data_IF_951317825647
#
_entry.id   IF_951317825647
#
_cell.length_a   1.000
_cell.length_b   1.000
_cell.length_c   1.000
_cell.angle_alpha   90.00
_cell.angle_beta   90.00
_cell.angle_gamma   90.00
#
_symmetry.space_group_name_H-M   'P 1'
#
loop_
_entity.id
_entity.type
_entity.pdbx_description
1 polymer ?
#
# COMPACT_ATOMS: atom_id res chain seq x y z
N UNK A 1 23.17 13.28 -63.56
CA UNK A 1 23.13 11.92 -62.47
C UNK A 1 22.77 12.60 -60.78
N UNK A 2 21.54 12.53 -60.35
CA UNK A 2 21.27 12.74 -58.88
C UNK A 2 20.90 11.68 -58.17
N UNK A 3 21.49 11.37 -57.17
CA UNK A 3 21.43 10.67 -56.38
C UNK A 3 20.61 10.95 -55.11
N UNK A 4 19.71 9.94 -55.05
CA UNK A 4 18.77 10.15 -54.04
C UNK A 4 18.96 9.28 -53.21
N UNK A 5 19.25 9.93 -51.47
CA UNK A 5 19.84 9.86 -50.95
C UNK A 5 18.71 9.09 -50.14
N UNK A 6 17.99 7.57 -50.32
CA UNK A 6 16.76 7.32 -49.09
C UNK A 6 17.12 7.41 -47.64
N UNK A 7 16.82 8.20 -46.80
CA UNK A 7 17.05 7.96 -45.39
C UNK A 7 15.56 6.95 -45.17
N UNK A 8 15.92 6.00 -44.44
CA UNK A 8 15.13 5.00 -44.07
C UNK A 8 14.59 5.28 -42.41
N UNK A 9 14.13 5.98 -42.34
CA UNK A 9 13.55 6.52 -40.67
C UNK A 9 12.76 5.51 -40.05
N UNK A 10 14.01 4.60 -39.89
CA UNK A 10 13.07 2.93 -38.91
C UNK A 10 12.43 3.75 -37.40
N UNK A 11 10.69 3.37 -37.23
CA UNK A 11 10.42 3.88 -35.40
C UNK A 11 11.36 2.90 -34.81
N UNK A 12 11.53 3.38 -34.30
CA UNK A 12 12.25 2.47 -32.56
C UNK A 12 11.01 3.01 -31.98
N UNK A 13 10.69 1.95 -31.68
CA UNK A 13 9.49 1.30 -31.16
C UNK A 13 9.49 1.06 -29.41
N UNK A 14 9.99 2.05 -28.70
CA UNK A 14 10.22 1.91 -27.30
C UNK A 14 9.24 0.82 -26.77
N UNK A 15 9.49 -0.09 -26.85
CA UNK A 15 9.05 -1.35 -25.88
C UNK A 15 9.03 -0.91 -24.55
N UNK A 16 7.88 0.14 -24.08
CA UNK A 16 8.13 0.28 -22.29
C UNK A 16 7.34 -0.77 -22.01
N UNK A 17 8.12 -1.53 -21.49
CA UNK A 17 7.58 -3.19 -20.31
C UNK A 17 7.87 -2.39 -19.34
N UNK A 18 6.43 -2.22 -19.21
CA UNK A 18 6.17 -2.12 -17.50
C UNK A 18 6.45 -3.26 -16.84
N UNK A 19 7.80 -3.35 -16.43
CA UNK A 19 8.17 -4.15 -15.25
C UNK A 19 8.04 -3.51 -14.23
N UNK A 20 6.95 -3.69 -13.30
CA UNK A 20 6.02 -3.67 -11.97
C UNK A 20 7.77 -3.17 -11.01
N UNK A 21 7.68 -2.68 -10.65
CA UNK A 21 8.58 -1.92 -9.67
C UNK A 21 9.37 -3.57 -8.64
N UNK A 22 10.08 -3.80 -8.12
CA UNK A 22 10.34 -4.07 -6.71
C UNK A 22 9.61 -3.83 -5.55
N UNK A 23 8.99 -2.47 -5.63
CA UNK A 23 8.00 -1.68 -4.62
C UNK A 23 6.90 -2.14 -4.44
N UNK A 24 6.06 -2.36 -5.86
CA UNK A 24 4.99 -2.89 -6.28
C UNK A 24 4.56 -4.44 -6.25
N UNK A 25 5.28 -4.94 -6.36
CA UNK A 25 5.55 -6.46 -6.11
C UNK A 25 5.75 -6.69 -4.29
N UNK A 26 6.82 -5.34 -3.90
CA UNK A 26 6.60 -6.03 -2.17
C UNK A 26 4.88 -5.61 -1.64
N UNK A 27 4.63 -4.85 -2.10
CA UNK A 27 3.46 -3.65 -1.60
C UNK A 27 1.95 -4.83 -1.99
N UNK A 28 2.16 -5.38 -3.47
CA UNK A 28 0.97 -6.72 -3.43
C UNK A 28 1.02 -7.58 -2.46
N UNK A 29 2.14 -7.96 -2.69
CA UNK A 29 2.11 -9.17 -1.85
C UNK A 29 2.42 -8.55 0.30
N UNK A 30 2.03 -8.01 0.22
CA UNK A 30 1.53 -6.81 1.77
C UNK A 30 0.56 -7.36 1.74
N UNK A 31 -0.77 -6.53 1.01
CA UNK A 31 -1.71 -6.06 1.08
C UNK A 31 -2.60 -7.45 0.79
N UNK A 32 -2.19 -7.87 0.08
CA UNK A 32 -2.71 -10.12 0.10
C UNK A 32 -2.70 -10.14 1.14
N UNK A 33 -1.64 -10.24 2.25
CA UNK A 33 -1.48 -11.34 3.08
C UNK A 33 -2.46 -10.73 4.26
N UNK A 34 -2.27 -9.25 4.35
CA UNK A 34 -3.28 -8.14 5.13
C UNK A 34 -4.52 -8.48 4.74
N UNK A 35 -5.29 -8.43 3.69
CA UNK A 35 -6.76 -8.77 3.32
C UNK A 35 -6.96 -10.11 4.02
N UNK A 36 -5.74 -11.14 3.83
CA UNK A 36 -6.08 -12.59 4.42
C UNK A 36 -6.14 -12.25 6.05
N UNK A 37 -5.67 -11.99 6.60
CA UNK A 37 -5.27 -11.73 8.34
C UNK A 37 -6.55 -10.94 8.80
N UNK A 38 -6.88 -9.87 7.65
CA UNK A 38 -8.28 -9.47 8.28
C UNK A 38 -9.46 -10.18 8.44
N UNK A 39 -9.59 -10.72 7.30
CA UNK A 39 -10.67 -11.64 7.10
C UNK A 39 -10.86 -12.96 8.16
N UNK A 40 -9.64 -12.89 8.44
CA UNK A 40 -9.25 -14.31 9.52
C UNK A 40 -9.58 -13.58 10.69
N UNK A 41 -9.20 -12.70 10.95
CA UNK A 41 -9.86 -11.70 12.41
C UNK A 41 -8.45 -11.91 13.23
N UNK A 42 -7.02 -12.46 12.24
CA UNK A 42 -5.99 -12.17 12.81
C UNK A 42 -5.37 -11.25 13.81
N UNK A 43 -5.66 -11.13 14.86
CA UNK A 43 -5.06 -9.35 15.42
C UNK A 43 -3.79 -9.29 15.36
N UNK A 44 -3.01 -10.42 16.25
CA UNK A 44 -1.85 -10.68 16.54
C UNK A 44 -0.79 -10.49 15.26
N UNK A 45 -1.28 -11.06 14.57
CA UNK A 45 -0.17 -11.47 12.93
C UNK A 45 -0.48 -10.17 12.02
N UNK A 46 -1.65 -9.42 12.25
CA UNK A 46 -2.08 -7.87 12.08
C UNK A 46 -0.77 -6.56 12.91
N UNK A 47 -0.94 -6.72 14.00
CA UNK A 47 -0.08 -6.28 15.05
C UNK A 47 1.70 -6.46 14.65
N UNK A 48 1.53 -7.59 14.83
CA UNK A 48 3.09 -7.81 14.38
C UNK A 48 3.47 -7.27 12.91
N UNK A 49 2.62 -7.18 12.36
CA UNK A 49 3.22 -6.57 10.70
C UNK A 49 3.57 -4.70 11.18
N UNK A 50 2.98 -4.19 12.30
CA UNK A 50 3.20 -2.62 12.45
C UNK A 50 5.01 -2.60 12.78
N UNK A 51 4.89 -1.35 12.50
CA UNK A 51 6.79 -1.50 13.19
C UNK A 51 6.41 -1.38 14.07
N UNK A 52 7.92 -1.33 14.82
CA UNK A 52 8.07 -1.67 16.89
C UNK A 52 7.70 -0.17 17.33
N UNK A 53 8.00 0.63 16.79
CA UNK A 53 7.79 1.89 17.24
C UNK A 53 6.54 2.61 17.18
N UNK A 54 5.70 1.87 15.67
CA UNK A 54 4.04 2.03 16.38
C UNK A 54 3.34 1.39 17.23
N UNK A 55 4.30 -0.20 17.73
CA UNK A 55 3.57 -0.89 18.56
C UNK A 55 3.48 -0.20 19.90
N UNK A 56 4.72 0.41 20.03
CA UNK A 56 4.70 1.03 21.50
C UNK A 56 4.19 2.38 21.38
N UNK A 57 4.21 3.27 20.63
CA UNK A 57 3.75 5.01 20.33
C UNK A 57 2.03 4.95 20.53
N UNK A 58 1.01 3.80 20.07
CA UNK A 58 0.03 3.71 19.68
C UNK A 58 -0.50 2.75 20.99
N UNK A 59 -1.13 3.14 22.12
CA UNK A 59 -1.43 1.77 23.05
C UNK A 59 -2.95 1.39 22.60
N UNK A 60 -3.84 2.09 21.79
CA UNK A 60 -5.14 1.64 21.54
C UNK A 60 -4.65 0.66 20.02
N UNK A 61 -3.90 0.31 19.70
CA UNK A 61 -3.48 -0.17 17.93
C UNK A 61 -4.18 -1.31 18.17
N UNK A 62 -4.27 -2.19 18.93
CA UNK A 62 -5.05 -3.20 19.17
C UNK A 62 -6.77 -3.35 18.69
N UNK A 63 -6.91 -2.08 19.55
CA UNK A 63 -8.65 -1.75 19.55
C UNK A 63 -8.70 -1.30 18.38
N UNK A 64 -8.11 -0.68 17.64
CA UNK A 64 -8.24 0.02 15.86
C UNK A 64 -8.05 -1.01 14.93
N UNK A 65 -7.54 -1.96 15.35
CA UNK A 65 -6.95 -4.04 14.56
C UNK A 65 -8.58 -4.64 14.81
N UNK A 66 -8.61 -4.25 15.87
CA UNK A 66 -10.12 -5.25 15.98
C UNK A 66 -11.22 -4.15 15.15
N UNK A 67 -11.14 -3.13 15.34
CA UNK A 67 -12.31 -2.65 14.86
C UNK A 67 -12.17 -2.52 13.28
N UNK A 68 -10.84 -2.40 12.51
CA UNK A 68 -10.68 -2.81 11.29
C UNK A 68 -11.35 -4.31 10.80
N UNK A 69 -11.02 -4.76 11.59
CA UNK A 69 -11.30 -7.13 11.09
C UNK A 69 -12.74 -6.38 11.51
N UNK A 70 -13.67 -6.26 12.21
CA UNK A 70 -15.24 -5.88 12.48
C UNK A 70 -15.87 -5.01 11.23
N UNK A 71 -15.00 -4.03 11.08
CA UNK A 71 -15.51 -3.23 9.19
C UNK A 71 -15.25 -4.08 8.01
N UNK A 72 -14.17 -4.56 7.90
CA UNK A 72 -14.40 -5.53 7.21
C UNK A 72 -15.26 -6.58 6.64
N UNK A 73 -15.88 -6.73 5.72
CA UNK A 73 -16.83 -7.93 5.38
C UNK A 73 -16.70 -8.18 4.19
N UNK A 74 -15.16 -8.36 3.36
CA UNK A 74 -15.44 -8.22 2.12
C UNK A 74 -15.58 -9.88 1.87
N UNK A 75 -14.73 -10.77 2.63
CA UNK A 75 -14.77 -12.51 2.25
C UNK A 75 -13.50 -12.52 1.93
N UNK A 76 -12.73 -13.68 1.40
CA UNK A 76 -11.88 -13.68 0.48
C UNK A 76 -11.14 -12.60 -0.85
N UNK A 77 -9.88 -12.30 -0.90
CA UNK A 77 -9.14 -11.81 -1.92
C UNK A 77 -10.04 -12.34 -3.15
N UNK A 78 -10.29 -11.83 -4.41
CA UNK A 78 -10.69 -12.59 -5.75
C UNK A 78 -9.43 -11.28 -6.47
N UNK A 79 -9.69 -10.18 -7.01
CA UNK A 79 -8.74 -9.56 -7.62
C UNK A 79 -8.51 -7.97 -7.80
N UNK A 80 -7.30 -7.56 -8.14
CA UNK A 80 -7.29 -6.37 -8.06
C UNK A 80 -8.09 -5.40 -9.04
N UNK A 81 -8.63 -4.41 -8.92
CA UNK A 81 -9.30 -3.59 -9.94
C UNK A 81 -8.72 -2.47 -10.21
N UNK A 82 -7.70 -2.04 -9.50
CA UNK A 82 -6.67 -0.83 -9.89
C UNK A 82 -5.29 -1.23 -8.79
N UNK A 83 -4.45 -1.53 -9.36
CA UNK A 83 -3.18 -1.10 -8.97
C UNK A 83 -2.89 0.52 -8.63
N UNK A 84 -2.69 1.03 -7.55
CA UNK A 84 -2.61 2.41 -7.24
C UNK A 84 -1.13 2.84 -7.84
N UNK A 85 -0.86 3.35 -7.98
CA UNK A 85 0.79 3.80 -8.34
C UNK A 85 1.42 4.01 -6.87
N UNK A 86 2.68 3.11 -6.96
CA UNK A 86 3.45 3.10 -5.46
C UNK A 86 4.33 4.73 -5.47
N UNK A 87 3.87 5.48 -4.85
CA UNK A 87 5.00 6.55 -4.31
C UNK A 87 5.92 6.20 -3.25
N UNK A 88 7.05 6.43 -3.88
CA UNK A 88 7.93 5.83 -2.68
C UNK A 88 9.00 7.00 -2.99
N UNK A 89 9.23 7.65 -1.33
CA UNK A 89 9.82 8.25 -0.81
C UNK A 89 11.24 7.67 -0.18
N UNK A 90 12.18 8.21 -0.92
CA UNK A 90 13.77 7.90 -0.81
C UNK A 90 14.47 8.72 -0.12
N UNK A 91 14.97 9.04 0.90
CA UNK A 91 16.12 9.74 2.01
C UNK A 91 17.21 9.20 2.01
N UNK A 92 18.32 9.94 1.77
CA UNK A 92 19.56 9.58 1.83
C UNK A 92 20.43 10.35 2.20
N UNK A 93 21.04 10.39 3.83
CA UNK A 93 21.89 10.90 4.83
C UNK A 93 22.89 10.54 5.21
N UNK A 94 24.46 10.68 4.64
CA UNK A 94 25.38 10.24 5.55
C UNK A 94 25.61 8.67 5.37
N UNK A 95 25.37 8.58 3.63
CA UNK A 95 25.37 7.28 3.70
C UNK A 95 24.39 6.17 4.10
N UNK A 96 22.76 6.44 4.68
CA UNK A 96 21.89 5.87 5.43
C UNK A 96 20.96 6.09 4.27
N UNK A 97 20.09 5.22 4.00
CA UNK A 97 18.82 5.10 3.35
C UNK A 97 17.89 4.52 4.50
N UNK A 98 16.62 5.63 4.02
CA UNK A 98 15.27 5.60 4.84
C UNK A 98 14.36 5.43 3.37
N UNK A 99 13.77 4.36 3.25
CA UNK A 99 12.39 4.39 1.90
C UNK A 99 11.36 4.45 2.79
N UNK A 100 10.66 4.61 2.51
CA UNK A 100 9.24 4.81 2.58
C UNK A 100 8.45 4.62 1.54
N UNK A 101 7.41 3.88 1.43
CA UNK A 101 6.52 3.29 0.58
C UNK A 101 4.81 3.74 0.63
N UNK A 102 4.12 4.52 -0.31
CA UNK A 102 2.74 5.04 -0.25
C UNK A 102 1.79 4.12 -1.45
N UNK A 103 0.76 3.52 -0.82
CA UNK A 103 0.10 2.93 -2.09
C UNK A 103 -1.18 2.66 -2.20
N UNK A 104 -1.47 3.02 -2.95
CA UNK A 104 -3.54 2.68 -2.65
C UNK A 104 -3.71 1.96 -3.73
N UNK A 105 -4.51 0.43 -3.26
CA UNK A 105 -4.97 -0.51 -3.94
C UNK A 105 -6.51 -0.79 -3.98
N UNK A 106 -7.40 -0.98 -4.91
CA UNK A 106 -8.46 -1.09 -5.54
C UNK A 106 -8.73 -2.17 -5.33
N UNK A 107 -9.59 -3.08 -4.74
CA UNK A 107 -9.90 -4.79 -4.41
C UNK A 107 -10.99 -5.09 -4.75
N UNK A 108 -11.18 -5.98 -5.60
CA UNK A 108 -12.87 -7.19 -5.05
C UNK A 108 -12.56 -8.52 -4.92
N UNK A 109 -12.74 -8.54 -3.64
CA UNK A 109 -13.18 -9.61 -2.65
C UNK A 109 -14.33 -10.29 -2.70
N UNK A 110 -14.74 -10.94 -1.86
CA UNK A 110 -15.99 -12.18 -2.55
C UNK A 110 -17.34 -11.63 -1.99
N UNK A 111 -17.68 -10.53 -1.21
CA UNK A 111 -19.05 -9.87 -0.83
C UNK A 111 -18.66 -8.24 -1.15
N UNK A 112 -17.72 -7.82 -0.94
CA UNK A 112 -17.88 -6.45 -1.13
C UNK A 112 -15.95 -5.82 -1.97
N UNK A 113 -15.96 -4.46 -2.60
CA UNK A 113 -14.79 -3.71 -3.30
C UNK A 113 -14.53 -3.18 -1.85
N UNK A 114 -12.98 -3.14 -1.81
CA UNK A 114 -12.40 -2.12 -0.81
C UNK A 114 -11.21 -1.26 -1.85
N UNK A 115 -10.85 -0.09 -1.10
CA UNK A 115 -9.67 0.83 -1.13
C UNK A 115 -9.03 0.85 0.09
N UNK A 116 -8.07 0.21 -0.06
CA UNK A 116 -6.70 0.03 0.76
C UNK A 116 -5.60 0.84 0.34
N UNK A 117 -5.40 2.30 1.62
CA UNK A 117 -4.33 3.41 1.53
C UNK A 117 -3.57 2.63 2.37
N UNK A 118 -1.80 2.45 1.93
CA UNK A 118 -1.23 2.11 2.97
C UNK A 118 -0.03 2.72 3.00
N UNK A 119 1.28 2.74 4.19
CA UNK A 119 2.02 3.33 4.41
C UNK A 119 3.16 2.30 4.89
N UNK A 120 4.34 2.47 4.52
CA UNK A 120 5.01 1.24 4.71
C UNK A 120 6.64 1.96 4.66
N UNK A 121 7.43 1.81 5.81
CA UNK A 121 8.73 1.57 6.04
C UNK A 121 9.26 0.72 5.67
N UNK A 122 10.09 0.35 4.27
CA UNK A 122 11.11 -1.03 3.82
C UNK A 122 12.28 -1.39 4.34
N UNK A 123 12.87 0.51 4.33
CA UNK A 123 14.00 0.49 4.96
C UNK A 123 14.16 1.37 5.65
N UNK A 124 15.01 1.38 6.97
CA UNK A 124 15.41 2.86 7.76
C UNK A 124 16.80 2.42 8.18
N UNK A 125 17.90 2.87 7.91
CA UNK A 125 19.07 2.30 8.51
C UNK A 125 19.41 3.27 9.83
N UNK A 126 19.13 4.00 10.21
CA UNK A 126 19.40 4.39 11.54
C UNK A 126 18.22 4.37 12.89
N UNK A 127 16.94 3.85 12.23
CA UNK A 127 16.20 2.84 13.59
C UNK A 127 15.62 1.85 12.50
N UNK A 128 16.03 0.51 13.00
CA UNK A 128 15.46 -0.44 12.67
C UNK A 128 13.92 -0.58 13.21
N UNK A 129 13.64 -0.20 13.91
CA UNK A 129 12.03 0.04 14.82
C UNK A 129 11.18 0.25 14.10
N UNK A 130 11.46 1.48 13.03
CA UNK A 130 10.44 2.17 12.34
C UNK A 130 10.17 1.31 10.78
N UNK A 131 11.09 0.24 10.53
CA UNK A 131 10.35 -0.56 9.51
C UNK A 131 9.73 -1.47 10.16
N UNK A 132 8.57 -1.43 8.39
CA UNK A 132 7.28 -1.97 8.97
C UNK A 132 6.15 -1.38 8.16
N UNK A 133 4.60 -1.58 9.13
CA UNK A 133 3.10 -1.29 8.44
C UNK A 133 3.54 0.04 9.34
N UNK A 134 3.16 1.42 9.06
CA UNK A 134 2.91 2.49 9.81
C UNK A 134 1.74 3.14 9.91
N UNK A 135 0.69 3.09 8.63
CA UNK A 135 -0.45 3.23 8.66
C UNK A 135 -1.15 2.50 7.58
N UNK A 136 -2.76 2.06 7.62
CA UNK A 136 -3.72 1.37 7.23
C UNK A 136 -4.80 2.16 6.90
N UNK A 137 -5.44 2.67 6.01
CA UNK A 137 -6.46 2.88 5.93
C UNK A 137 -7.82 2.21 4.88
N UNK A 138 -8.97 1.72 5.23
CA UNK A 138 -9.69 0.74 4.79
C UNK A 138 -11.18 1.31 4.35
N UNK A 139 -11.49 1.30 3.41
CA UNK A 139 -12.87 2.20 2.92
C UNK A 139 -13.41 1.46 1.61
N UNK A 140 -14.95 1.50 1.57
CA UNK A 140 -15.43 0.48 0.65
C UNK A 140 -15.15 1.16 -0.68
N UNK A 141 -15.00 0.34 -1.45
CA UNK A 141 -14.37 0.87 -2.70
C UNK A 141 -16.53 1.13 -3.23
N UNK A 142 -16.42 2.36 -4.01
CA UNK A 142 -17.61 2.70 -5.13
C UNK A 142 -17.34 2.78 -6.55
N UNK A 143 -18.25 2.29 -7.22
CA UNK A 143 -17.30 3.01 -8.70
C UNK A 143 -17.85 4.11 -9.07
N UNK A 144 -16.86 4.97 -9.59
CA UNK A 144 -17.09 6.56 -9.90
C UNK A 144 -16.56 7.33 -8.97
N UNK A 145 -16.96 6.62 -7.66
CA UNK A 145 -16.65 7.66 -6.61
C UNK A 145 -14.60 7.95 -6.21
N UNK A 146 -14.09 8.91 -6.56
CA UNK A 146 -12.75 9.03 -6.37
C UNK A 146 -12.44 9.31 -5.01
N UNK A 147 -13.43 9.84 -4.12
CA UNK A 147 -12.72 9.83 -2.67
C UNK A 147 -13.94 9.46 -1.87
N UNK A 148 -13.53 8.48 -1.00
CA UNK A 148 -14.24 8.18 -0.31
C UNK A 148 -15.01 8.71 1.15
N UNK A 149 -16.14 8.74 1.55
CA UNK A 149 -16.99 9.45 2.31
C UNK A 149 -15.65 9.00 3.55
N UNK A 150 -15.72 10.15 4.44
CA UNK A 150 -14.50 10.07 5.60
C UNK A 150 -15.49 8.90 7.10
N UNK A 151 -16.88 9.27 6.66
CA UNK A 151 -17.47 8.03 7.82
C UNK A 151 -17.42 6.59 7.48
N UNK A 152 -17.07 6.61 6.22
CA UNK A 152 -17.15 5.18 5.49
C UNK A 152 -15.52 4.07 5.39
N UNK A 153 -14.74 4.64 6.16
CA UNK A 153 -13.73 4.24 6.37
C UNK A 153 -12.87 3.78 7.73
N UNK A 154 -12.19 3.21 7.83
CA UNK A 154 -11.43 2.82 9.40
C UNK A 154 -10.06 3.16 8.72
N UNK A 155 -9.11 3.83 9.78
CA UNK A 155 -8.21 3.92 9.70
C UNK A 155 -7.40 3.47 10.89
N UNK A 156 -5.88 2.66 10.58
CA UNK A 156 -5.17 2.28 11.98
C UNK A 156 -3.94 2.57 11.72
N UNK A 157 -3.19 2.86 12.86
CA UNK A 157 -1.46 3.38 13.07
C UNK A 157 -1.61 4.79 13.24
N UNK A 158 -3.00 5.87 12.99
CA UNK A 158 -2.30 7.12 13.59
C UNK A 158 -2.50 7.51 14.81
N UNK A 159 -1.66 8.59 15.31
CA UNK A 159 -1.58 8.62 16.83
C UNK A 159 -2.54 9.76 16.63
N UNK A 160 -4.17 9.69 17.13
CA UNK A 160 -5.19 10.34 17.79
C UNK A 160 -4.49 11.39 19.06
N UNK A 161 -3.42 11.02 19.61
CA UNK A 161 -2.82 12.37 20.75
C UNK A 161 -2.50 13.69 20.50
N UNK A 162 -1.92 13.69 19.25
CA UNK A 162 -2.42 15.29 19.12
C UNK A 162 -3.26 16.18 18.56
N UNK A 163 -4.71 16.16 19.01
CA UNK A 163 -5.83 17.08 19.13
C UNK A 163 -6.02 17.77 20.51
#
# INVERSE_FOLDING_TARGET
MKHSLLFALLPVFLLSSCTSSSDEKFMTKKVETMITQINEKKIDDIFDTFSKNKQNEIPTLRDEIVSLCDYYQGGAFKKWILHGGSASNTKYEKGKKILNIYDNFQVECEYKSYTFAIRWTRYDDWNKDNIGLNTIEVSTYTEGVMWPDPETKVTVGIDNTEK
#
